data_IF_780456749977
#
_entry.id   IF_780456749977
#
_cell.length_a   1.000
_cell.length_b   1.000
_cell.length_c   1.000
_cell.angle_alpha   90.00
_cell.angle_beta   90.00
_cell.angle_gamma   90.00
#
_symmetry.space_group_name_H-M   'P 1'
#
loop_
_entity.id
_entity.type
_entity.pdbx_description
1 polymer ?
#
# COMPACT_ATOMS: atom_id res chain seq x y z
N UNK A 1 0.10 -24.85 -13.74
CA UNK A 1 -0.73 -24.39 -14.08
C UNK A 1 -2.08 -23.82 -13.15
N UNK A 2 -2.91 -24.43 -12.38
CA UNK A 2 -3.47 -23.65 -11.88
C UNK A 2 -3.15 -22.65 -11.36
N UNK A 3 -1.76 -22.70 -10.40
CA UNK A 3 -1.32 -21.03 -9.30
C UNK A 3 -1.29 -20.32 -10.85
N UNK A 4 -0.34 -20.30 -11.82
CA UNK A 4 -0.68 -18.91 -12.70
C UNK A 4 -1.46 -18.70 -13.48
N UNK A 5 -2.60 -19.30 -13.44
CA UNK A 5 -3.99 -18.96 -14.23
C UNK A 5 -4.86 -18.59 -13.52
N UNK A 6 -4.58 -18.95 -12.09
CA UNK A 6 -5.55 -17.81 -10.95
C UNK A 6 -4.88 -16.55 -10.39
N UNK A 7 -3.68 -16.08 -10.89
CA UNK A 7 -2.75 -15.15 -10.81
C UNK A 7 -3.22 -14.21 -11.91
N UNK A 8 -3.66 -14.84 -13.07
CA UNK A 8 -4.07 -13.85 -14.23
C UNK A 8 -5.21 -13.70 -14.39
N UNK A 9 -5.84 -14.75 -14.24
CA UNK A 9 -7.43 -14.40 -14.29
C UNK A 9 -7.54 -13.33 -13.50
N UNK A 10 -7.11 -12.76 -12.13
CA UNK A 10 -7.81 -11.73 -10.78
C UNK A 10 -6.71 -10.67 -11.30
N UNK A 11 -5.57 -10.66 -11.91
CA UNK A 11 -4.10 -9.88 -12.26
C UNK A 11 -3.99 -9.52 -10.97
N UNK A 12 -3.32 -10.10 -10.41
CA UNK A 12 -2.95 -10.07 -8.71
C UNK A 12 -4.09 -10.93 -7.79
N UNK A 13 -3.85 -10.57 -6.30
CA UNK A 13 -4.54 -10.57 -5.55
C UNK A 13 -5.53 -9.72 -5.02
N UNK A 14 -4.88 -8.20 -4.84
CA UNK A 14 -5.11 -7.08 -4.20
C UNK A 14 -5.25 -6.30 -4.58
N UNK A 15 -6.34 -5.30 -4.76
CA UNK A 15 -6.36 -3.83 -5.45
C UNK A 15 -6.71 -3.04 -4.00
N UNK A 16 -6.89 -1.44 -4.37
CA UNK A 16 -7.44 -0.31 -3.21
C UNK A 16 -8.73 -0.23 -3.95
N UNK A 17 -9.84 0.32 -2.93
CA UNK A 17 -11.12 0.99 -2.71
C UNK A 17 -11.31 1.98 -2.28
N UNK A 18 -11.94 2.69 -3.00
CA UNK A 18 -12.43 4.20 -1.97
C UNK A 18 -13.38 4.07 -0.76
N UNK A 19 -13.48 4.40 0.27
CA UNK A 19 -13.74 4.15 1.41
C UNK A 19 -15.49 5.08 1.05
N UNK A 20 -15.66 5.96 0.62
CA UNK A 20 -16.96 6.47 0.56
C UNK A 20 -17.09 5.94 -1.03
N UNK A 21 -18.05 4.79 -0.96
CA UNK A 21 -18.69 4.13 -2.17
C UNK A 21 -19.85 4.68 -2.59
N UNK A 22 -20.35 6.38 -2.75
CA UNK A 22 -21.30 7.00 -3.49
C UNK A 22 -20.91 7.21 -4.35
N UNK A 23 -21.67 8.49 -5.00
CA UNK A 23 -21.18 8.90 -6.02
C UNK A 23 -20.24 9.69 -5.69
N UNK A 24 -19.08 10.70 -6.57
CA UNK A 24 -17.75 11.23 -6.55
C UNK A 24 -18.06 12.63 -7.35
N UNK A 25 -19.51 13.87 -6.84
CA UNK A 25 -19.74 14.80 -7.42
C UNK A 25 -18.60 15.44 -7.45
N UNK A 26 -18.80 16.77 -8.00
CA UNK A 26 -17.86 17.84 -7.65
C UNK A 26 -17.91 18.60 -6.86
N UNK A 27 -18.72 18.60 -6.07
CA UNK A 27 -18.57 19.40 -4.30
C UNK A 27 -17.36 17.89 -3.85
N UNK A 28 -18.15 16.46 -3.75
CA UNK A 28 -17.68 15.78 -2.59
C UNK A 28 -15.44 15.93 -3.42
N UNK A 29 -15.30 15.73 -4.86
CA UNK A 29 -14.25 16.37 -4.80
C UNK A 29 -13.60 17.57 -4.71
N UNK A 30 -14.12 18.42 -4.20
CA UNK A 30 -13.86 19.83 -3.83
C UNK A 30 -13.61 19.96 -2.10
N UNK A 31 -14.15 19.02 -1.51
CA UNK A 31 -14.28 18.26 0.02
C UNK A 31 -12.62 17.53 -0.16
N UNK A 32 -12.72 16.43 -0.98
CA UNK A 32 -11.41 15.17 -0.41
C UNK A 32 -10.66 15.54 -1.22
N UNK A 33 -10.30 16.67 -1.85
CA UNK A 33 -9.11 17.10 -2.70
C UNK A 33 -8.98 19.02 -2.77
N UNK A 34 -9.02 19.35 -3.92
CA UNK A 34 -8.47 20.81 -3.67
C UNK A 34 -9.58 21.13 -3.65
N UNK A 35 -10.34 22.27 -2.77
CA UNK A 35 -9.80 23.24 -2.10
C UNK A 35 -10.05 22.72 -0.50
N UNK A 36 -10.92 21.95 -0.56
CA UNK A 36 -11.03 21.08 0.75
C UNK A 36 -10.25 20.56 1.52
N UNK A 37 -9.18 19.43 0.70
CA UNK A 37 -8.07 18.69 1.51
C UNK A 37 -7.29 19.77 2.61
N UNK A 38 -7.29 20.79 1.80
CA UNK A 38 -5.62 21.65 2.47
C UNK A 38 -6.68 22.42 4.09
N UNK A 39 -7.55 21.98 4.30
CA UNK A 39 -8.29 22.20 5.94
C UNK A 39 -7.56 21.49 6.53
N UNK A 40 -7.51 20.02 6.11
CA UNK A 40 -7.52 18.77 6.47
C UNK A 40 -6.11 18.44 6.77
N UNK A 41 -5.16 19.11 5.76
CA UNK A 41 -4.06 19.20 6.13
C UNK A 41 -3.34 19.90 7.14
N UNK A 42 -3.95 21.08 7.20
CA UNK A 42 -3.56 22.15 8.34
C UNK A 42 -3.98 21.57 9.88
N UNK A 43 -5.21 20.83 10.01
CA UNK A 43 -5.54 20.00 11.17
C UNK A 43 -4.43 19.04 11.06
N UNK A 44 -3.88 18.36 10.41
CA UNK A 44 -3.37 17.13 10.85
C UNK A 44 -1.65 18.27 10.98
N UNK A 45 -1.21 18.81 10.73
CA UNK A 45 0.08 19.72 10.77
C UNK A 45 0.21 20.20 12.64
N UNK A 46 -0.88 20.68 12.52
CA UNK A 46 -1.31 21.82 13.81
C UNK A 46 -1.35 20.16 15.19
N UNK A 47 -1.87 19.48 14.78
CA UNK A 47 -1.72 17.93 15.69
C UNK A 47 -1.44 16.68 14.80
N UNK A 48 -0.22 16.23 14.68
CA UNK A 48 0.07 15.09 13.85
C UNK A 48 -0.81 13.92 14.39
N UNK A 49 -0.52 13.91 15.74
CA UNK A 49 -1.67 12.32 16.54
C UNK A 49 -2.79 12.09 15.70
N UNK A 50 -3.72 13.01 14.80
CA UNK A 50 -4.88 12.85 14.28
C UNK A 50 -4.33 12.41 12.94
N UNK A 51 -2.99 11.96 12.21
CA UNK A 51 -3.40 11.44 11.26
C UNK A 51 -3.89 10.30 10.78
N UNK A 52 -4.10 9.38 12.21
CA UNK A 52 -4.63 8.48 11.72
C UNK A 52 -6.36 8.49 11.66
N UNK A 53 -6.99 9.77 11.98
CA UNK A 53 -8.15 10.02 12.40
C UNK A 53 -8.43 10.69 10.77
N UNK A 54 -7.95 10.89 10.21
CA UNK A 54 -8.31 11.50 8.98
C UNK A 54 -7.56 10.69 7.24
N UNK A 55 -7.25 9.91 7.42
CA UNK A 55 -6.12 8.97 6.65
C UNK A 55 -6.27 7.72 6.69
N UNK A 56 -5.88 7.06 5.72
CA UNK A 56 -5.93 5.47 5.59
C UNK A 56 -4.71 4.88 6.76
N UNK A 57 -4.08 5.48 7.52
CA UNK A 57 -2.94 4.97 8.04
C UNK A 57 -3.46 4.65 9.41
N UNK A 58 -4.54 4.62 9.57
CA UNK A 58 -5.56 4.01 10.62
C UNK A 58 -4.93 2.35 10.75
N UNK A 59 -5.09 2.10 9.49
CA UNK A 59 -4.77 0.66 9.13
C UNK A 59 -4.30 0.08 8.15
N UNK A 60 -3.62 1.16 8.04
CA UNK A 60 -2.30 0.64 7.06
C UNK A 60 -1.00 0.36 6.79
N UNK A 61 -0.33 -1.08 6.23
CA UNK A 61 0.89 -1.90 7.02
C UNK A 61 1.62 -1.85 5.32
N UNK A 62 2.83 -1.32 5.94
CA UNK A 62 3.49 -1.72 4.52
C UNK A 62 4.45 -3.06 3.87
N UNK A 63 4.41 -3.82 2.72
CA UNK A 63 4.89 -4.78 2.76
C UNK A 63 6.10 -4.60 2.21
N UNK A 64 7.21 -4.76 2.58
CA UNK A 64 8.74 -3.79 1.60
C UNK A 64 9.66 -4.84 1.54
N UNK A 65 10.11 -5.07 -0.07
CA UNK A 65 11.04 -6.07 -0.28
C UNK A 65 11.59 -5.58 -1.40
N UNK A 66 12.70 -6.14 -1.37
CA UNK A 66 14.06 -6.14 -2.84
C UNK A 66 13.84 -7.33 -3.22
N UNK A 67 13.26 -8.23 -3.34
CA UNK A 67 13.47 -9.40 -4.24
C UNK A 67 14.85 -10.53 -3.67
N UNK A 68 15.21 -9.89 -2.90
CA UNK A 68 17.28 -10.85 -2.93
C UNK A 68 16.74 -12.32 -2.02
N UNK A 69 15.55 -12.29 -1.69
CA UNK A 69 14.92 -13.85 -1.53
C UNK A 69 13.80 -14.28 -1.16
N UNK A 70 13.63 -14.91 -2.43
CA UNK A 70 11.81 -15.65 -2.27
C UNK A 70 11.86 -17.03 -2.54
N UNK A 71 11.47 -17.48 -1.35
CA UNK A 71 10.78 -18.46 -0.87
C UNK A 71 12.22 -20.00 -1.10
N UNK A 72 12.96 -19.06 -0.94
CA UNK A 72 13.95 -20.30 -0.80
C UNK A 72 14.71 -20.66 -2.66
N UNK A 73 14.12 -19.79 -3.56
CA UNK A 73 14.39 -19.25 -5.14
C UNK A 73 15.92 -18.49 -4.80
N UNK A 74 15.60 -18.26 -3.93
CA UNK A 74 16.89 -16.96 -3.88
C UNK A 74 16.51 -15.70 -4.51
N UNK A 75 17.41 -15.04 -5.40
CA UNK A 75 17.56 -13.38 -5.66
C UNK A 75 16.89 -13.48 -7.01
N UNK A 76 15.61 -13.34 -6.85
CA UNK A 76 14.96 -13.12 -8.52
C UNK A 76 14.77 -11.48 -8.98
N UNK A 77 14.81 -10.51 -7.66
CA UNK A 77 15.04 -9.31 -8.12
C UNK A 77 13.31 -8.97 -7.23
N UNK A 78 13.41 -7.79 -7.49
CA UNK A 78 12.60 -6.90 -7.03
C UNK A 78 10.73 -7.54 -8.03
N UNK A 79 10.20 -7.28 -9.46
CA UNK A 79 9.69 -7.73 -10.00
C UNK A 79 8.89 -9.17 -9.75
N UNK A 80 10.10 -10.24 -9.59
CA UNK A 80 9.45 -11.07 -9.03
C UNK A 80 9.30 -11.71 -7.70
N UNK A 81 9.68 -10.56 -6.47
CA UNK A 81 8.96 -10.97 -5.55
C UNK A 81 7.44 -9.72 -5.57
N UNK A 82 7.02 -9.50 -6.22
CA UNK A 82 5.60 -8.99 -5.95
C UNK A 82 4.40 -9.77 -5.66
N UNK A 83 4.17 -11.10 -6.23
CA UNK A 83 3.65 -12.36 -6.29
C UNK A 83 3.31 -12.75 -5.08
N UNK A 84 4.56 -12.98 -4.26
CA UNK A 84 4.87 -12.80 -2.70
C UNK A 84 4.30 -12.28 -1.84
N UNK A 85 4.91 -10.57 -1.92
CA UNK A 85 4.19 -9.34 -1.15
C UNK A 85 2.84 -9.10 -1.54
N UNK A 86 1.88 -9.61 -2.67
CA UNK A 86 0.93 -9.34 -2.65
C UNK A 86 -0.06 -10.77 -1.48
N UNK A 87 0.53 -11.55 -1.87
CA UNK A 87 -0.07 -12.52 -1.20
C UNK A 87 0.50 -12.15 0.48
N UNK A 88 1.43 -12.02 1.06
CA UNK A 88 1.21 -11.52 2.35
C UNK A 88 0.23 -10.45 2.74
N UNK A 89 -0.19 -9.50 1.62
CA UNK A 89 -1.00 -8.33 1.59
C UNK A 89 -2.15 -8.98 2.02
N UNK A 90 -2.54 -10.24 1.21
CA UNK A 90 -3.93 -10.92 1.60
C UNK A 90 -3.91 -11.75 2.38
N UNK A 91 -3.25 -12.14 3.24
CA UNK A 91 -3.02 -12.76 4.20
C UNK A 91 -3.35 -11.25 5.31
N UNK A 92 -2.88 -10.44 5.67
CA UNK A 92 -3.23 -9.59 6.29
C UNK A 92 -4.61 -9.06 6.25
N UNK A 93 -5.08 -9.23 5.31
CA UNK A 93 -6.67 -8.68 4.55
C UNK A 93 -7.54 -9.43 5.40
N UNK A 94 -6.74 -10.84 4.58
CA UNK A 94 -8.16 -12.50 5.39
C UNK A 94 -7.98 -12.14 6.50
N UNK A 95 -7.36 -12.41 6.88
CA UNK A 95 -6.91 -12.88 8.58
C UNK A 95 -7.28 -11.86 10.03
N UNK A 96 -6.75 -10.60 9.22
CA UNK A 96 -6.57 -9.57 10.37
C UNK A 96 -7.72 -8.55 10.13
N UNK A 97 -7.67 -8.18 8.47
CA UNK A 97 -9.01 -7.14 8.11
C UNK A 97 -7.74 -5.64 8.45
N UNK A 98 -6.56 -5.96 8.03
CA UNK A 98 -5.39 -5.25 7.90
C UNK A 98 -5.29 -4.51 6.59
N UNK A 99 -5.19 -3.61 5.82
CA UNK A 99 -5.06 -2.66 4.65
C UNK A 99 -3.53 -2.80 3.90
N UNK A 100 -3.03 -4.25 3.76
CA UNK A 100 -1.45 -3.79 3.57
C UNK A 100 -1.17 -3.62 1.88
N UNK A 101 -0.15 -2.86 1.80
CA UNK A 101 0.52 -2.57 0.43
C UNK A 101 1.18 -3.13 0.19
N UNK A 102 1.71 -3.68 -0.82
CA UNK A 102 3.35 -3.90 -1.43
C UNK A 102 3.78 -2.75 -2.17
N UNK A 103 5.19 -3.13 -1.58
CA UNK A 103 6.21 -1.87 -2.17
C UNK A 103 7.42 -3.02 -2.47
N UNK A 104 7.73 -2.82 -4.01
CA UNK A 104 9.29 -3.61 -4.15
C UNK A 104 10.39 -2.56 -3.76
N UNK A 105 11.32 -2.69 -3.94
CA UNK A 105 12.34 -1.70 -4.45
C UNK A 105 13.74 -2.57 -5.01
N UNK A 106 14.26 -1.21 -6.19
CA UNK A 106 15.48 -2.11 -7.22
C UNK A 106 16.74 -1.54 -5.92
N UNK A 107 16.57 -1.82 -4.92
CA UNK A 107 17.75 -1.32 -3.61
C UNK A 107 18.43 -2.24 -2.99
N UNK A 108 19.28 -2.47 -2.52
CA UNK A 108 20.03 -3.46 -1.39
C UNK A 108 20.54 -3.21 -0.34
N UNK A 109 20.98 -1.82 -0.29
CA UNK A 109 21.30 -1.69 0.88
C UNK A 109 20.33 -1.14 1.77
N UNK A 110 20.79 -1.59 3.25
CA UNK A 110 19.36 -1.19 4.13
C UNK A 110 19.37 0.57 4.12
N UNK A 111 20.65 1.11 4.16
CA UNK A 111 20.88 2.60 3.63
C UNK A 111 19.81 3.53 3.16
N UNK A 112 20.24 2.68 1.57
CA UNK A 112 18.76 3.02 0.71
C UNK A 112 17.43 2.98 1.18
N UNK A 113 16.87 2.10 1.56
CA UNK A 113 15.47 1.70 1.93
C UNK A 113 15.54 2.33 3.25
N UNK A 114 16.54 2.46 3.82
CA UNK A 114 16.07 4.09 5.05
C UNK A 114 15.68 5.24 4.65
N UNK A 115 16.49 5.66 3.33
CA UNK A 115 17.00 6.94 3.16
C UNK A 115 15.01 6.88 2.34
N UNK A 116 14.53 5.93 1.77
CA UNK A 116 13.33 6.26 0.77
C UNK A 116 12.10 6.18 1.58
N UNK A 117 12.29 5.50 3.10
CA UNK A 117 11.32 5.40 4.23
C UNK A 117 10.96 6.92 5.19
N UNK A 118 12.16 7.78 5.22
CA UNK A 118 12.41 8.85 5.60
C UNK A 118 11.65 10.18 4.40
N UNK A 119 11.35 9.41 3.13
CA UNK A 119 10.88 10.65 2.46
C UNK A 119 9.81 10.53 2.15
N UNK A 120 9.02 9.44 2.57
CA UNK A 120 7.32 8.89 2.34
C UNK A 120 6.88 9.49 3.77
#
# INVERSE_FOLDING_TARGET
>A
MLFRSLHQKYKGKITTALRDNGEIDRDKLSSYYSPGVGAVSQAIAENPADLPKYTWTNNLVGVISDGSAILGLGNLGPKAAMPVMEGKALLFKHFANVDAVPIVLDVHEPKEIKIGRAHV
#
